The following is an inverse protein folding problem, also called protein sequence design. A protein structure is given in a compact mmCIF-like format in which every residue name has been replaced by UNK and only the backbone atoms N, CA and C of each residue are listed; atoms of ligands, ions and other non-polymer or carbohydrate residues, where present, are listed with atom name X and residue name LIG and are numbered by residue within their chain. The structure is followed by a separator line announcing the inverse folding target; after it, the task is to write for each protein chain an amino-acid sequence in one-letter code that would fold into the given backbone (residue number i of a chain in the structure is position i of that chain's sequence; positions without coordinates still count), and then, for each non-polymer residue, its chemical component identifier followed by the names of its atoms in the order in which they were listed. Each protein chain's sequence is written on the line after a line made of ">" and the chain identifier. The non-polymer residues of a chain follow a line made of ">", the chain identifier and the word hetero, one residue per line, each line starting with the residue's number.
data_IF_684639342550
#
_entry.id   IF_684639342550
#
_cell.length_a   1.000
_cell.length_b   1.000
_cell.length_c   1.000
_cell.angle_alpha   90.00
_cell.angle_beta   90.00
_cell.angle_gamma   90.00
#
_symmetry.space_group_name_H-M   'P 1'
#
loop_
_entity.id
_entity.type
_entity.pdbx_description
1 polymer ?
#
# COMPACT_ATOMS: atom_id res chain seq x y z
N UNK A 1 12.55 -7.88 -17.62
CA UNK A 1 11.51 -7.21 -16.88
C UNK A 1 9.92 -6.97 -18.08
N UNK A 2 10.27 -6.41 -18.95
CA UNK A 2 9.37 -5.31 -20.02
C UNK A 2 7.93 -6.89 -20.48
N UNK A 3 8.50 -8.17 -20.47
CA UNK A 3 7.90 -9.43 -20.86
C UNK A 3 6.83 -10.21 -20.15
N UNK A 4 7.02 -9.71 -18.79
CA UNK A 4 6.14 -10.32 -17.49
C UNK A 4 5.15 -9.42 -16.93
N UNK A 5 5.63 -8.56 -17.76
CA UNK A 5 4.05 -6.93 -17.17
C UNK A 5 3.44 -6.62 -18.70
N UNK A 6 3.71 -6.57 -19.27
CA UNK A 6 3.09 -6.93 -21.12
C UNK A 6 2.15 -8.02 -20.83
N UNK A 7 2.54 -9.18 -20.52
CA UNK A 7 1.79 -10.32 -20.50
C UNK A 7 0.79 -10.65 -19.19
N UNK A 8 0.92 -9.33 -18.66
CA UNK A 8 0.01 -9.21 -17.32
C UNK A 8 -1.42 -8.49 -17.52
N UNK A 9 -0.53 -7.63 -18.12
CA UNK A 9 -1.28 -6.35 -18.98
C UNK A 9 -2.27 -7.09 -19.70
N UNK A 10 -1.65 -7.81 -21.05
CA UNK A 10 -2.70 -8.49 -21.99
C UNK A 10 -3.72 -9.49 -20.99
N UNK A 11 -3.16 -10.17 -20.30
CA UNK A 11 -3.92 -11.15 -19.50
C UNK A 11 -5.09 -9.91 -18.57
N UNK A 12 -4.86 -8.86 -18.04
CA UNK A 12 -5.92 -8.39 -17.61
C UNK A 12 -6.96 -8.15 -18.80
N UNK A 13 -6.44 -7.32 -19.89
CA UNK A 13 -7.13 -7.38 -20.64
C UNK A 13 -8.41 -7.80 -21.25
N UNK A 14 -7.25 -8.82 -21.31
CA UNK A 14 -8.74 -10.12 -22.02
C UNK A 14 -9.57 -10.74 -20.98
N UNK A 15 -9.28 -10.72 -19.61
CA UNK A 15 -10.32 -11.24 -18.51
C UNK A 15 -11.35 -9.92 -18.15
N UNK A 16 -10.69 -8.40 -18.45
CA UNK A 16 -12.19 -7.24 -18.37
C UNK A 16 -12.91 -7.37 -19.98
N UNK A 17 -12.23 -7.53 -21.09
CA UNK A 17 -13.07 -7.77 -22.38
C UNK A 17 -13.92 -9.02 -22.28
N UNK A 18 -13.61 -9.99 -21.67
CA UNK A 18 -14.10 -11.09 -21.97
C UNK A 18 -15.33 -11.45 -20.61
N UNK A 19 -14.80 -10.51 -19.75
CA UNK A 19 -16.01 -10.21 -18.89
C UNK A 19 -17.78 -9.59 -19.41
N UNK A 20 -18.56 -10.50 -19.19
CA UNK A 20 -20.19 -10.15 -19.68
C UNK A 20 -20.24 -8.51 -19.17
N UNK A 21 -20.30 -8.00 -17.92
CA UNK A 21 -19.77 -7.09 -17.66
C UNK A 21 -19.04 -5.77 -18.13
N UNK A 22 -19.69 -4.91 -19.05
CA UNK A 22 -19.36 -3.68 -18.93
C UNK A 22 -18.67 -2.63 -18.30
N UNK A 23 -18.86 -2.78 -16.91
CA UNK A 23 -19.24 -1.79 -16.02
C UNK A 23 -17.75 -2.17 -15.53
N UNK A 24 -17.47 -1.16 -15.25
CA UNK A 24 -15.85 -0.98 -14.67
C UNK A 24 -15.49 -1.45 -13.57
N UNK A 25 -16.45 -1.17 -12.23
CA UNK A 25 -16.87 -1.58 -10.86
C UNK A 25 -16.81 -3.10 -11.09
N UNK A 26 -17.28 -3.34 -11.47
CA UNK A 26 -17.48 -4.73 -11.72
C UNK A 26 -16.05 -5.91 -12.07
N UNK A 27 -15.37 -4.90 -12.94
CA UNK A 27 -13.79 -5.64 -13.16
C UNK A 27 -12.71 -5.01 -12.58
N UNK A 28 -12.93 -3.97 -11.29
CA UNK A 28 -11.67 -3.73 -10.51
C UNK A 28 -11.22 -4.82 -9.60
N UNK A 29 -12.55 -5.37 -8.79
CA UNK A 29 -12.16 -7.07 -8.11
C UNK A 29 -11.60 -7.79 -8.84
N UNK A 30 -11.71 -8.15 -10.03
CA UNK A 30 -11.55 -9.57 -10.70
C UNK A 30 -9.90 -9.06 -10.90
N UNK A 31 -9.30 -8.00 -11.73
CA UNK A 31 -8.23 -7.53 -11.83
C UNK A 31 -7.20 -7.40 -10.63
N UNK A 32 -8.19 -7.14 -9.40
CA UNK A 32 -7.13 -6.65 -8.15
C UNK A 32 -6.86 -8.38 -7.53
N UNK A 33 -7.27 -9.28 -7.92
CA UNK A 33 -7.67 -10.85 -7.40
C UNK A 33 -6.17 -11.02 -8.29
N UNK A 34 -6.35 -11.07 -9.24
CA UNK A 34 -5.37 -11.73 -10.28
C UNK A 34 -3.85 -11.13 -10.15
N UNK A 35 -4.30 -9.77 -9.86
CA UNK A 35 -2.66 -8.99 -9.04
C UNK A 35 -2.33 -9.60 -7.97
N UNK A 36 -3.20 -9.77 -6.80
CA UNK A 36 -2.47 -9.81 -5.51
C UNK A 36 -2.62 -10.89 -5.35
N UNK A 37 -1.63 -12.15 -6.04
CA UNK A 37 -0.99 -13.26 -5.26
C UNK A 37 0.25 -13.48 -4.09
N UNK A 38 0.29 -14.65 -3.75
CA UNK A 38 1.17 -14.50 -2.75
C UNK A 38 2.61 -14.22 -3.67
N UNK A 39 3.19 -14.79 -4.68
CA UNK A 39 4.25 -14.23 -5.79
C UNK A 39 4.56 -12.73 -5.70
N UNK A 40 3.32 -11.79 -5.82
CA UNK A 40 3.32 -10.68 -6.58
C UNK A 40 3.95 -9.82 -4.96
N UNK A 41 3.02 -10.45 -3.98
CA UNK A 41 3.16 -9.86 -2.70
C UNK A 41 4.38 -10.05 -2.10
N UNK A 42 5.43 -11.40 -1.92
CA UNK A 42 6.26 -11.69 -1.46
C UNK A 42 7.50 -10.91 -2.21
N UNK A 43 7.45 -10.07 -3.64
CA UNK A 43 8.63 -9.84 -4.61
C UNK A 43 8.70 -7.87 -3.89
N UNK A 44 7.08 -7.99 -3.28
CA UNK A 44 7.08 -6.64 -2.61
C UNK A 44 7.71 -6.42 -1.24
N UNK A 45 6.78 -7.23 -0.85
CA UNK A 45 6.72 -7.48 0.64
C UNK A 45 7.94 -8.05 1.34
N UNK A 46 9.45 -8.20 0.81
CA UNK A 46 10.61 -8.76 1.56
C UNK A 46 10.62 -8.59 2.93
N UNK A 47 10.33 -9.84 3.60
CA UNK A 47 10.00 -9.86 4.95
C UNK A 47 11.53 -8.81 6.30
N UNK A 48 12.53 -8.98 5.89
CA UNK A 48 13.95 -8.25 6.14
C UNK A 48 13.23 -6.54 6.50
N UNK A 49 13.10 -6.36 4.60
CA UNK A 49 12.89 -4.74 3.99
C UNK A 49 11.28 -4.26 5.15
N UNK A 50 10.16 -5.17 4.96
CA UNK A 50 8.85 -4.52 5.28
C UNK A 50 8.84 -4.57 6.91
N UNK A 51 9.60 -5.37 7.58
CA UNK A 51 10.26 -5.32 8.97
C UNK A 51 10.76 -4.39 9.80
N UNK A 52 11.74 -3.68 8.71
CA UNK A 52 12.89 -2.79 9.14
C UNK A 52 11.82 -1.47 8.57
N UNK A 53 11.01 -0.90 7.67
CA UNK A 53 10.08 -0.18 7.28
C UNK A 53 9.06 -0.06 8.36
N UNK A 54 8.62 -0.73 9.04
CA UNK A 54 7.35 -0.84 10.45
C UNK A 54 8.50 -0.46 11.23
N UNK A 55 9.52 -1.41 11.64
CA UNK A 55 10.18 -0.12 12.93
C UNK A 55 10.57 0.91 12.86
N UNK A 56 11.23 1.09 11.46
CA UNK A 56 11.53 2.82 11.38
C UNK A 56 10.54 3.65 11.44
N UNK A 57 9.13 3.28 10.74
CA UNK A 57 7.91 4.42 11.15
C UNK A 57 7.54 4.48 12.48
N UNK A 58 7.47 3.08 13.24
CA UNK A 58 6.61 3.55 14.36
C UNK A 58 7.59 4.33 15.60
N UNK A 59 8.87 3.53 15.23
CA UNK A 59 10.30 4.64 16.16
C UNK A 59 10.07 6.13 15.50
N UNK A 60 10.01 6.19 14.07
CA UNK A 60 10.06 7.59 13.72
C UNK A 60 8.65 8.63 14.39
N UNK A 61 7.59 8.03 13.85
CA UNK A 61 6.41 8.83 14.68
C UNK A 61 6.40 9.12 15.77
N UNK A 62 7.00 7.88 17.12
CA UNK A 62 6.93 8.39 18.14
C UNK A 62 8.29 9.61 18.60
N UNK A 63 9.04 9.51 18.03
CA UNK A 63 10.26 10.44 18.27
C UNK A 63 9.68 12.03 17.90
N UNK A 64 8.59 11.95 16.92
CA UNK A 64 8.31 13.05 16.22
C UNK A 64 7.22 13.62 16.68
N UNK A 65 6.33 13.05 17.78
CA UNK A 65 5.42 13.20 18.86
C UNK A 65 6.10 13.43 20.09
N UNK A 66 7.32 13.02 20.09
CA UNK A 66 8.24 13.50 21.29
C UNK A 66 9.08 14.66 21.37
N UNK A 67 9.29 15.35 20.15
CA UNK A 67 9.63 16.18 19.79
C UNK A 67 11.54 16.48 19.43
N UNK A 68 11.60 14.97 19.38
CA UNK A 68 13.46 14.48 19.36
C UNK A 68 14.22 14.35 18.00
N UNK A 69 12.85 15.43 17.07
CA UNK A 69 13.41 15.88 15.76
C UNK A 69 14.19 17.25 15.36
N UNK A 70 14.95 17.79 16.57
CA UNK A 70 15.82 18.80 16.29
C UNK A 70 14.41 20.07 17.24
N UNK A 71 13.80 19.88 18.32
CA UNK A 71 12.90 20.62 18.86
C UNK A 71 11.76 21.35 17.99
N UNK A 72 11.59 20.53 16.78
CA UNK A 72 9.82 21.05 16.04
C UNK A 72 8.77 20.71 16.40
N UNK A 73 7.71 21.37 16.49
CA UNK A 73 6.51 21.27 17.26
C UNK A 73 5.56 20.33 16.61
N UNK A 74 5.38 19.06 17.65
CA UNK A 74 4.45 18.09 16.27
C UNK A 74 3.38 18.66 15.97
N UNK A 75 2.62 19.91 16.35
CA UNK A 75 1.46 20.81 15.70
C UNK A 75 2.34 21.72 14.74
N UNK A 76 3.28 21.66 14.61
CA UNK A 76 3.90 22.38 12.97
C UNK A 76 3.63 21.48 12.15
N UNK A 77 4.19 19.94 12.26
CA UNK A 77 4.34 18.61 11.31
C UNK A 77 3.14 18.87 10.44
N UNK A 78 1.35 19.09 11.50
CA UNK A 78 0.34 18.78 10.70
C UNK A 78 -0.02 19.95 9.72
N UNK A 79 0.83 20.56 9.99
CA UNK A 79 0.23 22.15 9.06
C UNK A 79 0.97 22.55 8.00
N UNK A 80 2.79 22.43 8.36
CA UNK A 80 3.70 22.90 7.33
C UNK A 80 4.01 21.55 6.59
N UNK A 81 3.93 21.61 4.85
CA UNK A 81 4.20 20.53 4.64
C UNK A 81 6.06 20.59 4.45
N UNK A 82 6.65 21.53 4.68
CA UNK A 82 8.12 21.52 4.22
C UNK A 82 8.80 20.36 5.56
N UNK A 83 8.38 21.33 6.82
CA UNK A 83 8.69 20.34 7.98
C UNK A 83 8.71 19.41 7.89
N UNK A 84 6.91 18.42 7.46
CA UNK A 84 6.96 17.42 7.19
C UNK A 84 7.45 16.33 6.57
N UNK A 85 8.14 16.93 4.90
CA UNK A 85 8.81 16.59 4.09
C UNK A 85 9.99 15.93 4.65
N UNK A 86 10.88 17.28 5.33
CA UNK A 86 12.18 16.87 6.37
C UNK A 86 11.95 15.94 6.87
N UNK A 87 11.14 15.79 7.69
CA UNK A 87 10.88 14.55 8.67
C UNK A 87 10.80 13.21 8.58
N UNK A 88 9.56 12.91 7.72
CA UNK A 88 9.70 11.71 6.58
C UNK A 88 11.22 11.53 6.16
N UNK A 89 12.17 12.22 5.40
CA UNK A 89 13.01 12.26 4.98
C UNK A 89 13.88 11.81 5.94
N UNK A 90 14.21 12.11 6.76
CA UNK A 90 15.20 12.04 7.98
C UNK A 90 14.78 10.59 8.50
N UNK A 91 13.39 10.34 8.57
CA UNK A 91 13.37 9.26 8.77
C UNK A 91 13.47 7.98 7.78
N UNK A 92 13.41 7.92 6.54
CA UNK A 92 13.85 7.36 5.61
C UNK A 92 15.47 7.29 5.68
N UNK A 93 15.97 7.96 5.97
CA UNK A 93 17.57 8.06 5.86
C UNK A 93 18.65 7.34 6.75
N UNK A 94 17.20 7.45 7.93
CA UNK A 94 17.83 6.21 9.00
C UNK A 94 17.50 4.53 8.41
N UNK A 95 16.36 4.65 7.52
CA UNK A 95 15.91 3.04 6.99
C UNK A 95 17.06 2.73 6.15
N UNK A 96 17.90 3.62 5.09
CA UNK A 96 19.13 3.55 4.26
C UNK A 96 20.22 3.13 4.66
N UNK A 97 20.58 4.03 6.13
CA UNK A 97 21.32 4.07 6.84
C UNK A 97 21.59 2.54 7.62
N UNK A 98 20.44 1.57 8.11
CA UNK A 98 20.41 0.30 8.26
C UNK A 98 20.74 -0.36 7.60
N UNK A 99 20.55 -0.29 6.31
CA UNK A 99 20.97 -1.47 4.97
C UNK A 99 21.20 -0.96 4.04
N UNK A 100 22.17 -1.53 3.55
CA UNK A 100 23.08 -1.40 2.00
C UNK A 100 22.25 -1.99 0.94
N UNK A 101 20.89 -1.55 0.71
CA UNK A 101 20.16 -2.27 -0.09
C UNK A 101 18.77 -1.64 -0.67
N UNK A 102 18.89 -1.13 -2.10
CA UNK A 102 18.04 -0.38 -2.90
C UNK A 102 16.82 -1.24 -2.44
N UNK A 103 16.08 -0.39 -2.06
CA UNK A 103 14.33 -0.58 -1.76
C UNK A 103 13.73 -0.44 -2.89
N UNK A 104 12.36 -1.04 -3.41
CA UNK A 104 11.50 -0.92 -4.51
C UNK A 104 11.09 0.35 -4.36
N UNK A 105 11.12 0.90 -5.39
CA UNK A 105 10.08 2.34 -5.62
C UNK A 105 9.10 2.46 -4.54
N UNK A 106 8.08 1.33 -5.00
CA UNK A 106 6.79 1.06 -4.51
C UNK A 106 6.68 1.24 -3.26
N UNK A 107 7.59 0.50 -2.54
CA UNK A 107 7.77 0.36 -0.70
C UNK A 107 8.24 2.04 0.03
N UNK A 108 9.18 2.46 -1.17
CA UNK A 108 9.16 4.01 -0.21
C UNK A 108 8.35 4.75 -0.67
N UNK A 109 7.41 4.62 -1.78
CA UNK A 109 6.18 5.44 -1.80
C UNK A 109 5.16 4.92 -1.07
N UNK A 110 5.08 4.01 -0.68
CA UNK A 110 3.82 3.37 0.39
C UNK A 110 4.06 3.94 1.69
N UNK A 111 5.54 3.74 2.19
CA UNK A 111 5.65 4.32 3.58
C UNK A 111 6.09 5.82 3.24
N UNK A 112 5.79 7.04 2.84
CA UNK A 112 5.72 8.14 2.62
C UNK A 112 5.00 8.60 2.83
N UNK A 113 3.64 7.79 2.02
CA UNK A 113 1.97 8.25 2.16
C UNK A 113 1.84 7.72 3.48
N UNK A 114 2.37 6.67 3.83
CA UNK A 114 1.61 6.50 5.40
C UNK A 114 1.96 7.51 6.52
N UNK A 115 3.44 7.36 6.57
CA UNK A 115 3.58 8.09 8.10
C UNK A 115 3.04 9.79 7.48
N UNK A 116 2.58 10.41 6.10
CA UNK A 116 2.10 11.64 5.79
C UNK A 116 0.78 11.86 6.38
N UNK A 117 -0.26 10.69 6.08
CA UNK A 117 -0.83 10.21 6.37
C UNK A 117 -1.26 10.31 8.29
N UNK A 118 -0.54 9.89 8.61
CA UNK A 118 -0.40 9.38 9.99
C UNK A 118 0.22 10.58 10.94
N UNK A 119 0.99 11.72 10.76
CA UNK A 119 1.76 12.30 10.70
C UNK A 119 0.82 13.55 10.87
N UNK A 120 0.01 13.75 9.43
CA UNK A 120 -0.59 14.91 9.42
C UNK A 120 -2.13 14.69 10.10
N UNK A 121 -2.53 13.41 9.89
CA UNK A 121 -3.98 13.10 10.96
C UNK A 121 -3.61 12.79 11.96
N UNK A 122 -2.91 12.70 12.83
CA UNK A 122 -2.42 12.42 14.19
C UNK A 122 -2.81 10.76 14.12
N UNK A 123 -2.68 9.85 13.45
CA UNK A 123 -3.66 8.70 13.46
C UNK A 123 -2.59 7.50 14.36
N UNK A 124 -3.41 6.35 15.33
CA UNK A 124 -2.41 5.83 16.27
C UNK A 124 -1.17 5.44 15.19
N UNK A 125 -0.52 4.58 16.18
CA UNK A 125 0.75 3.66 15.17
C UNK A 125 0.22 2.72 14.67
N UNK A 126 -0.42 1.66 14.70
CA UNK A 126 -1.47 0.48 14.69
C UNK A 126 -1.82 1.08 12.94
N UNK A 127 -2.57 1.89 13.19
CA UNK A 127 -2.85 2.57 11.89
C UNK A 127 -2.03 3.09 10.37
N UNK A 128 -1.02 3.35 11.26
CA UNK A 128 -0.10 3.58 10.35
C UNK A 128 0.98 2.22 9.37
N UNK A 129 0.66 1.11 10.12
CA UNK A 129 0.79 0.42 9.96
C UNK A 129 -0.08 -0.47 8.72
N UNK A 130 -1.03 -0.23 8.83
CA UNK A 130 -2.48 -0.60 8.34
C UNK A 130 -2.34 0.06 6.61
N UNK A 131 -2.08 1.61 6.92
CA UNK A 131 -1.93 2.37 5.87
C UNK A 131 -0.92 2.47 5.00
N UNK A 132 0.12 1.54 6.10
CA UNK A 132 1.25 1.66 4.60
C UNK A 132 1.12 -0.19 4.46
N UNK A 133 0.09 -1.10 4.84
CA UNK A 133 0.52 -2.14 3.99
C UNK A 133 -0.72 -1.88 2.78
N UNK A 134 -2.19 -0.61 3.22
CA UNK A 134 -3.11 -0.42 2.10
C UNK A 134 -2.29 0.46 1.01
N UNK A 135 -1.31 1.58 0.96
CA UNK A 135 -0.42 1.93 0.16
C UNK A 135 0.43 1.45 -0.72
N UNK A 136 0.57 0.11 -0.29
CA UNK A 136 1.70 -1.44 -0.79
C UNK A 136 0.79 -1.87 -1.70
N UNK A 137 -0.36 -2.11 -1.22
CA UNK A 137 -1.39 -2.92 -2.02
C UNK A 137 -1.81 -2.24 -3.17
N UNK A 138 -2.16 -0.95 -2.80
CA UNK A 138 -2.72 -0.10 -4.00
C UNK A 138 -1.86 0.22 -4.90
N UNK A 139 -0.47 1.08 -4.83
CA UNK A 139 0.52 1.26 -5.88
C UNK A 139 0.77 0.20 -6.34
N UNK A 140 0.87 -1.26 -6.27
CA UNK A 140 1.21 -2.39 -7.02
C UNK A 140 -0.13 -2.83 -7.75
N UNK A 141 -1.42 -2.62 -7.18
CA UNK A 141 -2.69 -2.93 -8.47
C UNK A 141 -2.85 -1.11 -9.26
N UNK A 142 -2.21 -0.20 -8.63
CA UNK A 142 -2.65 0.84 -9.39
C UNK A 142 -1.23 0.60 -10.51
N UNK A 143 -0.46 0.62 -10.61
CA UNK A 143 0.72 0.05 -11.21
C UNK A 143 0.98 -0.55 -12.25
N UNK A 144 -0.69 -1.80 -12.24
CA UNK A 144 -0.96 -2.69 -13.41
C UNK A 144 -2.01 -2.61 -13.92
N UNK A 145 -3.10 -2.03 -13.56
CA UNK A 145 -4.23 -1.56 -13.81
C UNK A 145 -4.88 -0.46 -14.16
N UNK A 146 -3.45 0.53 -14.21
CA UNK A 146 -4.18 2.24 -14.42
C UNK A 146 -3.86 1.72 -16.15
N UNK A 147 -2.70 1.43 -16.79
CA UNK A 147 -3.00 1.22 -18.16
C UNK A 147 -3.89 0.41 -18.93
N UNK A 148 -4.31 -0.60 -18.41
CA UNK A 148 -5.03 -1.34 -18.88
C UNK A 148 -6.63 -1.11 -18.51
N UNK A 149 -6.80 -0.56 -17.57
CA UNK A 149 -8.11 -0.26 -17.50
C UNK A 149 -8.39 1.20 -18.82
N UNK A 150 -7.48 2.24 -18.75
CA UNK A 150 -7.60 3.55 -19.76
C UNK A 150 -7.54 3.10 -20.75
N UNK A 151 -6.96 2.04 -21.55
CA UNK A 151 -7.07 1.03 -22.90
C UNK A 151 -8.26 0.74 -22.78
N UNK A 152 -9.45 -0.03 -21.90
CA UNK A 152 -10.79 -0.42 -22.07
C UNK A 152 -11.76 0.49 -21.91
N UNK A 153 -11.62 1.15 -20.86
CA UNK A 153 -12.97 2.15 -20.30
C UNK A 153 -12.59 3.77 -20.71
N UNK A 154 -12.23 3.93 -22.12
CA UNK A 154 -12.35 5.49 -22.35
C UNK A 154 -12.75 6.17 -22.15
N UNK A 155 -14.03 6.08 -21.72
CA UNK A 155 -15.10 6.92 -20.60
C UNK A 155 -14.83 7.35 -19.34
N UNK A 156 -13.61 6.84 -18.57
CA UNK A 156 -13.29 7.06 -17.46
C UNK A 156 -11.81 7.74 -16.75
N UNK A 157 -11.90 8.50 -16.39
CA UNK A 157 -10.54 9.46 -16.05
C UNK A 157 -9.25 8.73 -15.34
N UNK A 158 -8.87 8.95 -15.71
CA UNK A 158 -7.78 8.55 -14.54
C UNK A 158 -7.70 8.18 -12.98
N UNK A 159 -8.62 9.38 -12.49
CA UNK A 159 -8.70 10.24 -10.94
C UNK A 159 -10.01 8.52 -10.65
N UNK A 160 -10.98 8.58 -11.26
CA UNK A 160 -11.95 7.41 -10.95
C UNK A 160 -11.72 6.27 -11.07
N UNK A 161 -10.31 5.43 -11.91
CA UNK A 161 -9.86 4.53 -11.81
C UNK A 161 -9.31 3.96 -10.34
N UNK A 162 -8.62 5.17 -10.40
CA UNK A 162 -7.67 5.21 -9.05
C UNK A 162 -8.38 5.19 -7.76
N UNK A 163 -10.04 6.04 -7.33
CA UNK A 163 -10.77 5.98 -6.68
C UNK A 163 -11.59 4.69 -6.66
N UNK A 164 -11.87 4.13 -7.55
CA UNK A 164 -12.73 2.54 -7.97
C UNK A 164 -11.05 1.74 -6.78
N UNK A 165 -10.23 1.45 -7.74
CA UNK A 165 -8.95 0.97 -6.98
C UNK A 165 -8.83 1.13 -5.31
N UNK A 166 -8.63 2.17 -5.00
CA UNK A 166 -8.79 2.74 -3.54
C UNK A 166 -9.47 1.96 -2.81
N UNK A 167 -11.25 2.17 -3.35
CA UNK A 167 -11.93 1.33 -2.78
C UNK A 167 -12.10 -0.27 -2.53
N UNK A 168 -11.51 -0.66 -4.01
CA UNK A 168 -11.35 -2.12 -3.44
C UNK A 168 -9.99 -2.63 -2.36
N UNK A 169 -8.90 -1.94 -2.60
CA UNK A 169 -8.18 -2.11 -2.05
C UNK A 169 -8.02 -2.00 -0.43
N UNK A 170 -9.06 -0.85 0.10
CA UNK A 170 -9.60 -0.53 1.31
C UNK A 170 -10.92 -1.87 2.08
N UNK A 171 -11.44 -2.55 1.00
CA UNK A 171 -11.59 -3.93 1.56
C UNK A 171 -11.06 -5.29 1.50
N UNK A 172 -9.99 -4.96 0.83
CA UNK A 172 -8.97 -6.22 0.83
C UNK A 172 -7.98 -5.81 2.26
N UNK A 173 -7.59 -4.90 2.31
CA UNK A 173 -6.59 -4.45 3.83
C UNK A 173 -7.74 -3.16 4.30
N UNK A 174 -8.57 -4.28 5.26
CA UNK A 174 -10.08 -3.70 6.22
C UNK A 174 -9.43 -3.59 7.59
N UNK A 175 -9.97 -3.36 8.55
CA UNK A 175 -9.87 -3.25 10.18
C UNK A 175 -9.94 -4.75 10.74
N UNK A 176 -10.50 -5.36 9.91
CA UNK A 176 -10.36 -7.14 10.50
C UNK A 176 -8.89 -7.63 10.32
N UNK A 177 -8.08 -7.36 9.40
CA UNK A 177 -6.21 -7.31 9.27
C UNK A 177 -5.92 -6.63 11.21
N UNK A 178 -6.64 -5.79 11.84
CA UNK A 178 -5.58 -5.07 13.10
C UNK A 178 -5.33 -5.76 13.99
N UNK A 179 -5.95 -7.17 14.04
CA UNK A 179 -5.44 -7.66 15.00
C UNK A 179 -4.12 -8.53 14.40
N UNK A 180 -4.57 -8.65 13.66
CA UNK A 180 -3.43 -9.94 12.81
C UNK A 180 -2.11 -9.21 12.44
N UNK A 181 -2.04 -7.64 11.94
CA UNK A 181 -0.87 -6.41 12.34
C UNK A 181 -0.80 -5.88 13.62
N UNK A 182 -1.88 -6.19 14.24
CA UNK A 182 -0.70 -6.15 15.75
C UNK A 182 -0.18 -7.12 16.44
N UNK A 183 -0.58 -8.46 16.30
CA UNK A 183 0.59 -9.81 16.08
C UNK A 183 1.29 -9.71 15.47
N UNK A 184 1.42 -9.10 14.37
CA UNK A 184 2.99 -8.67 13.51
C UNK A 184 3.77 -8.40 13.91
N UNK A 185 3.22 -6.86 14.13
CA UNK A 185 4.09 -5.84 15.16
C UNK A 185 4.68 -6.38 16.71
N UNK A 186 4.17 -7.23 17.35
CA UNK A 186 4.22 -7.90 18.62
C UNK A 186 5.07 -8.86 18.03
N UNK A 187 5.22 -9.40 17.25
CA UNK A 187 6.17 -10.67 16.31
C UNK A 187 5.75 -11.89 16.74
N UNK A 188 4.35 -12.01 17.11
CA UNK A 188 3.38 -13.51 17.33
C UNK A 188 3.14 -13.83 16.12
N UNK A 189 3.39 -13.00 14.97
CA UNK A 189 2.85 -14.27 13.63
C UNK A 189 3.71 -13.26 12.61
N UNK A 190 4.14 -14.52 11.82
CA UNK A 190 5.51 -14.57 10.57
C UNK A 190 4.61 -13.16 9.59
N UNK A 191 5.48 -11.95 8.49
CA UNK A 191 5.00 -11.39 7.40
C UNK A 191 4.01 -12.58 6.69
N UNK A 192 4.09 -13.42 6.43
CA UNK A 192 3.74 -14.82 5.66
C UNK A 192 2.47 -14.74 5.71
N UNK A 193 2.29 -15.15 7.04
CA UNK A 193 0.63 -15.31 7.46
C UNK A 193 -0.35 -14.15 6.71
N UNK A 194 0.20 -12.87 7.56
CA UNK A 194 -0.35 -11.70 6.83
C UNK A 194 -0.99 -11.36 5.44
N UNK A 195 0.53 -11.71 4.81
CA UNK A 195 0.44 -11.84 3.43
C UNK A 195 -0.81 -13.10 2.83
N UNK A 196 -0.81 -13.76 3.35
CA UNK A 196 -1.68 -15.05 3.00
C UNK A 196 -3.43 -14.81 3.36
N UNK A 197 -3.64 -14.13 4.46
CA UNK A 197 -4.55 -13.22 4.44
C UNK A 197 -4.99 -12.56 3.44
N UNK A 198 -4.88 -11.47 3.47
CA UNK A 198 -4.81 -10.44 1.77
C UNK A 198 -4.83 -11.23 1.01
N UNK A 199 -3.91 -12.20 0.41
CA UNK A 199 -4.30 -13.14 -0.58
C UNK A 199 -5.95 -13.58 -0.83
N UNK A 200 -6.23 -13.68 0.82
CA UNK A 200 -7.61 -15.13 0.73
C UNK A 200 -8.69 -13.31 0.77
N UNK A 201 -8.63 -12.43 0.96
CA UNK A 201 -9.38 -11.79 1.03
C UNK A 201 -9.89 -11.01 -0.06
N UNK A 202 -8.93 -10.91 -1.00
CA UNK A 202 -8.36 -10.19 -2.44
C UNK A 202 -8.98 -11.40 -3.39
N UNK A 203 -9.07 -12.41 -3.13
CA UNK A 203 -9.85 -13.46 -4.08
C UNK A 203 -11.42 -13.51 -2.99
N UNK A 204 -11.60 -13.14 -1.95
CA UNK A 204 -12.88 -13.14 -1.43
C UNK A 204 -13.87 -11.99 -1.71
N UNK A 205 -13.40 -10.85 -1.83
CA UNK A 205 -14.25 -9.63 -1.91
C UNK A 205 -14.45 -9.69 -3.71
N UNK A 206 -16.48 -9.85 -3.29
CA UNK A 206 -17.12 -10.20 -4.95
C UNK A 206 -17.44 -8.81 -5.16
N UNK A 207 -17.49 -8.98 -6.40
CA UNK A 207 -18.44 -7.90 -7.24
C UNK A 207 -19.44 -7.58 -6.93
N UNK A 208 -19.80 -6.35 -6.30
CA UNK A 208 -21.43 -5.86 -5.60
C UNK A 208 -21.33 -5.00 -4.36
N UNK A 209 -20.03 -5.52 -3.62
CA UNK A 209 -20.49 -4.47 -2.03
C UNK A 209 -19.70 -3.54 -2.24
N UNK A 210 -20.31 -2.23 -3.12
CA UNK A 210 -20.01 -0.76 -3.41
C UNK A 210 -21.92 -0.19 -2.76
#
# INVERSE_FOLDING_TARGET
>A
MGTSKRKLNEKIKQLIQNNSSKDIKESVPIATSEIITEKELDKVFKEDSFRLFVVAGINGINRVRAGEFGEIDFEEVKINEVTLQEIIQRILDIVEETVDTDFADVMLRAFKLALTATLKEDKAILEFVLDFCFYLIFLLVQGELIEAFSDVYTDFGHDQINDLIKQQVRLVVSEELNDLITDYVDGKVQLKVLLKQITSKANAVKIGEF
#
